data_IF_209450320682
#
_entry.id   IF_209450320682
#
_cell.length_a   1.000
_cell.length_b   1.000
_cell.length_c   1.000
_cell.angle_alpha   90.00
_cell.angle_beta   90.00
_cell.angle_gamma   90.00
#
_symmetry.space_group_name_H-M   'P 1'
#
loop_
_entity.id
_entity.type
_entity.pdbx_description
1 polymer ?
#
# COMPACT_ATOMS: atom_id res chain seq x y z
N UNK A 1 -15.58 -10.70 -19.90
CA UNK A 1 -14.93 -9.43 -20.27
C UNK A 1 -14.24 -9.16 -18.56
N UNK A 2 -15.11 -8.09 -17.87
CA UNK A 2 -14.59 -7.37 -16.82
C UNK A 2 -13.14 -8.74 -15.93
N UNK A 3 -13.83 -9.66 -16.13
CA UNK A 3 -12.53 -10.40 -15.18
C UNK A 3 -11.76 -10.51 -15.76
N UNK A 4 -11.61 -10.72 -17.58
CA UNK A 4 -10.37 -10.97 -18.45
C UNK A 4 -9.57 -9.72 -18.02
N UNK A 5 -10.17 -8.82 -18.48
CA UNK A 5 -9.43 -7.41 -18.63
C UNK A 5 -8.66 -7.83 -16.98
N UNK A 6 -9.31 -7.45 -16.13
CA UNK A 6 -8.68 -7.54 -14.59
C UNK A 6 -7.43 -8.57 -13.94
N UNK A 7 -7.82 -9.69 -14.75
CA UNK A 7 -6.54 -11.18 -14.56
C UNK A 7 -5.53 -10.72 -15.84
N UNK A 8 -5.71 -9.63 -16.55
CA UNK A 8 -4.56 -9.45 -17.45
C UNK A 8 -4.01 -7.90 -16.80
N UNK A 9 -4.28 -7.56 -15.69
CA UNK A 9 -3.86 -6.00 -15.13
C UNK A 9 -4.11 -4.87 -15.47
N UNK A 10 -5.42 -4.82 -16.32
CA UNK A 10 -5.95 -3.56 -16.74
C UNK A 10 -7.18 -3.67 -15.73
N UNK A 11 -6.87 -3.10 -14.56
CA UNK A 11 -7.61 -3.21 -13.54
C UNK A 11 -8.76 -1.67 -13.97
N UNK A 12 -8.25 -0.52 -14.08
CA UNK A 12 -9.20 0.54 -14.79
C UNK A 12 -10.29 0.34 -15.86
N UNK A 13 -9.65 -0.39 -16.96
CA UNK A 13 -10.62 -0.75 -18.18
C UNK A 13 -12.17 -1.91 -17.21
N UNK A 14 -11.48 -2.91 -16.27
CA UNK A 14 -12.38 -3.82 -15.96
C UNK A 14 -12.82 -3.05 -15.03
N UNK A 15 -13.12 -2.43 -13.87
CA UNK A 15 -13.87 -1.71 -13.32
C UNK A 15 -15.03 -0.97 -14.27
N UNK A 16 -14.38 -0.86 -15.12
CA UNK A 16 -15.55 0.71 -16.17
C UNK A 16 -16.63 -0.47 -16.84
N UNK A 17 -16.25 -1.63 -16.89
CA UNK A 17 -17.00 -2.61 -17.89
C UNK A 17 -17.81 -3.11 -16.36
N UNK A 18 -17.27 -3.71 -15.23
CA UNK A 18 -17.82 -3.90 -14.20
C UNK A 18 -19.26 -2.64 -13.93
N UNK A 19 -19.24 -1.48 -14.12
CA UNK A 19 -20.03 -0.16 -13.74
C UNK A 19 -21.26 -0.56 -14.82
N UNK A 20 -20.64 -0.51 -16.19
CA UNK A 20 -21.69 -0.62 -16.87
C UNK A 20 -22.75 -2.25 -16.87
N UNK A 21 -21.95 -2.94 -16.79
CA UNK A 21 -22.75 -4.46 -16.10
C UNK A 21 -23.79 -4.18 -15.43
N UNK A 22 -23.20 -3.54 -13.81
CA UNK A 22 -24.05 -3.35 -12.93
C UNK A 22 -25.36 -2.06 -13.04
N UNK A 23 -25.39 -1.82 -14.30
CA UNK A 23 -27.05 -0.91 -14.68
C UNK A 23 -27.73 -1.94 -14.70
N UNK A 24 -27.58 -2.96 -15.75
CA UNK A 24 -28.67 -4.31 -16.08
C UNK A 24 -28.78 -5.14 -15.50
N UNK A 25 -27.94 -5.54 -13.99
CA UNK A 25 -27.90 -6.02 -13.11
C UNK A 25 -29.34 -6.10 -12.04
N UNK A 26 -29.56 -7.61 -11.55
CA UNK A 26 -30.70 -7.34 -10.58
C UNK A 26 -29.94 -6.22 -9.38
N UNK A 27 -30.49 -5.66 -8.31
CA UNK A 27 -30.04 -4.73 -7.09
C UNK A 27 -28.73 -5.66 -6.31
N UNK A 28 -28.94 -6.88 -5.51
CA UNK A 28 -27.56 -7.42 -4.87
C UNK A 28 -26.41 -7.33 -5.92
N UNK A 29 -26.81 -8.22 -7.42
CA UNK A 29 -25.33 -8.54 -8.51
C UNK A 29 -25.00 -6.71 -8.90
N UNK A 30 -25.79 -5.86 -9.04
CA UNK A 30 -25.42 -4.29 -9.00
C UNK A 30 -24.89 -3.95 -7.94
N UNK A 31 -24.69 -4.56 -6.94
CA UNK A 31 -24.30 -3.83 -5.60
C UNK A 31 -22.50 -4.60 -5.90
N UNK A 32 -22.39 -5.87 -5.89
CA UNK A 32 -21.37 -6.63 -6.03
C UNK A 32 -20.37 -6.55 -7.07
N UNK A 33 -20.97 -5.94 -8.15
CA UNK A 33 -20.13 -5.26 -9.43
C UNK A 33 -19.43 -4.12 -8.96
N UNK A 34 -20.65 -3.29 -8.72
CA UNK A 34 -20.04 -2.01 -8.03
C UNK A 34 -18.76 -2.14 -7.28
N UNK A 35 -18.69 -2.82 -6.16
CA UNK A 35 -17.62 -3.38 -5.09
C UNK A 35 -16.81 -3.29 -6.24
N UNK A 36 -16.89 -4.36 -6.69
CA UNK A 36 -15.76 -4.82 -7.74
C UNK A 36 -15.12 -3.91 -8.36
N UNK A 37 -15.76 -3.07 -8.96
CA UNK A 37 -15.42 -1.79 -10.12
C UNK A 37 -14.52 -1.14 -8.87
N UNK A 38 -15.13 -0.51 -7.57
CA UNK A 38 -14.31 0.27 -6.92
C UNK A 38 -13.15 -0.20 -6.27
N UNK A 39 -12.66 -1.82 -5.97
CA UNK A 39 -11.81 -2.33 -5.80
C UNK A 39 -10.54 -2.28 -6.98
N UNK A 40 -11.34 -2.59 -8.16
CA UNK A 40 -10.13 -2.89 -8.76
C UNK A 40 -9.92 -0.79 -9.27
N UNK A 41 -10.76 -0.17 -8.94
CA UNK A 41 -10.22 1.31 -9.79
C UNK A 41 -9.20 1.94 -8.46
N UNK A 42 -9.69 1.51 -7.29
CA UNK A 42 -8.55 1.75 -6.24
C UNK A 42 -7.08 1.30 -6.19
N UNK A 43 -7.32 -0.13 -6.82
CA UNK A 43 -5.94 -0.69 -7.04
C UNK A 43 -5.25 -0.61 -7.96
N UNK A 44 -5.75 0.12 -9.26
CA UNK A 44 -5.31 0.18 -10.14
C UNK A 44 -5.00 1.43 -10.41
N UNK A 45 -4.72 2.32 -9.78
CA UNK A 45 -4.46 4.11 -9.28
C UNK A 45 -5.38 4.89 -9.50
N UNK A 46 -6.94 4.81 -10.02
CA UNK A 46 -7.99 5.34 -10.57
C UNK A 46 -8.62 5.90 -9.14
N UNK A 47 -7.88 6.95 -8.18
CA UNK A 47 -8.25 6.88 -6.74
C UNK A 47 -9.43 7.55 -6.97
N UNK A 48 -9.47 9.15 -7.17
CA UNK A 48 -11.06 9.74 -7.12
C UNK A 48 -12.27 8.68 -8.10
N UNK A 49 -12.14 8.20 -9.09
CA UNK A 49 -13.20 7.61 -9.46
C UNK A 49 -13.50 6.00 -8.19
N UNK A 50 -12.41 5.61 -7.65
CA UNK A 50 -12.68 4.67 -6.72
C UNK A 50 -13.37 4.79 -5.58
N UNK A 51 -12.76 5.89 -5.32
CA UNK A 51 -13.86 6.84 -4.07
C UNK A 51 -15.11 7.09 -4.06
N UNK A 52 -15.24 7.32 -4.93
CA UNK A 52 -16.98 7.95 -5.32
C UNK A 52 -17.87 7.14 -5.21
N UNK A 53 -17.43 5.39 -6.25
CA UNK A 53 -17.69 4.30 -6.49
C UNK A 53 -18.16 3.40 -4.73
N UNK A 54 -16.95 3.87 -4.14
CA UNK A 54 -16.37 3.04 -2.55
C UNK A 54 -17.64 3.53 -1.97
N UNK A 55 -18.20 5.21 -1.89
CA UNK A 55 -19.09 5.61 -1.12
C UNK A 55 -19.93 5.09 -1.17
N UNK A 56 -20.58 4.80 -2.41
CA UNK A 56 -21.92 4.34 -3.00
C UNK A 56 -22.36 3.20 -2.69
N UNK A 57 -21.33 2.27 -2.70
CA UNK A 57 -21.07 0.78 -1.85
C UNK A 57 -21.57 1.00 -0.82
N UNK A 58 -20.62 1.61 0.06
CA UNK A 58 -20.65 1.58 1.39
C UNK A 58 -21.87 2.31 1.56
N UNK A 59 -22.83 3.43 1.02
CA UNK A 59 -24.10 3.88 1.89
C UNK A 59 -25.12 2.92 1.79
N UNK A 60 -25.26 2.14 0.29
CA UNK A 60 -26.49 1.33 0.00
C UNK A 60 -25.79 -0.15 1.53
N UNK A 61 -24.96 -0.53 2.07
CA UNK A 61 -24.69 -1.30 2.99
C UNK A 61 -25.22 -0.38 4.17
N UNK A 62 -25.27 0.64 4.65
CA UNK A 62 -25.79 1.32 5.93
C UNK A 62 -24.41 1.85 6.34
N UNK A 63 -23.41 1.40 5.50
CA UNK A 63 -21.94 1.73 6.21
C UNK A 63 -21.60 3.05 5.93
N UNK A 64 -20.87 3.77 7.15
CA UNK A 64 -20.98 5.07 6.97
C UNK A 64 -19.35 5.27 7.30
N UNK A 65 -19.03 5.99 6.12
CA UNK A 65 -17.44 6.33 5.93
C UNK A 65 -17.13 7.52 6.68
N UNK A 66 -15.85 7.73 7.41
CA UNK A 66 -15.88 8.81 8.55
C UNK A 66 -15.09 9.70 7.23
N UNK A 67 -16.11 11.00 7.46
CA UNK A 67 -15.98 12.64 6.41
C UNK A 67 -14.80 12.80 6.90
N UNK A 68 -13.87 12.85 8.25
CA UNK A 68 -12.56 13.68 8.42
C UNK A 68 -11.51 12.55 9.05
N UNK A 69 -10.21 12.92 9.10
CA UNK A 69 -9.05 12.22 9.87
C UNK A 69 -9.53 11.72 11.04
N UNK A 70 -9.59 12.66 11.81
CA UNK A 70 -10.03 13.29 13.01
C UNK A 70 -11.46 12.00 13.63
N UNK A 71 -12.19 11.75 12.89
CA UNK A 71 -13.46 10.89 13.01
C UNK A 71 -12.97 9.63 12.61
N UNK A 72 -12.24 9.60 11.72
CA UNK A 72 -11.63 8.49 11.08
C UNK A 72 -10.76 7.70 12.66
N UNK A 73 -9.99 8.21 12.87
CA UNK A 73 -9.05 8.01 13.77
C UNK A 73 -9.77 7.55 15.19
N UNK A 74 -10.83 8.48 15.65
CA UNK A 74 -11.74 8.04 16.54
C UNK A 74 -12.40 6.70 16.35
N UNK A 75 -13.03 6.28 15.76
CA UNK A 75 -13.44 4.93 14.60
C UNK A 75 -12.33 3.90 14.80
N UNK A 76 -11.47 4.02 14.55
CA UNK A 76 -10.11 3.46 15.15
C UNK A 76 -9.86 2.91 15.89
N UNK A 77 -9.99 3.61 16.76
CA UNK A 77 -9.87 3.11 18.28
C UNK A 77 -10.53 2.53 18.64
N UNK A 78 -12.23 3.31 18.45
CA UNK A 78 -13.03 2.39 18.89
C UNK A 78 -13.27 0.71 18.48
N UNK A 79 -12.61 0.39 16.85
CA UNK A 79 -12.55 -0.62 16.35
C UNK A 79 -11.44 -1.49 17.36
N UNK A 80 -10.12 -1.00 17.28
CA UNK A 80 -9.34 -1.30 18.62
C UNK A 80 -9.48 -1.91 19.84
N UNK A 81 -10.61 -1.32 20.11
CA UNK A 81 -10.97 -1.63 21.45
C UNK A 81 -12.10 -2.81 21.24
N UNK A 82 -12.70 -2.52 19.96
CA UNK A 82 -13.42 -3.72 20.07
C UNK A 82 -12.47 -5.37 19.77
N UNK A 83 -12.09 -4.97 19.23
CA UNK A 83 -11.30 -6.32 18.53
C UNK A 83 -10.28 -6.53 20.25
N UNK A 84 -10.06 -5.60 21.07
CA UNK A 84 -9.41 -6.54 21.91
C UNK A 84 -10.39 -6.80 23.15
N UNK A 85 -11.39 -6.39 22.94
CA UNK A 85 -12.12 -7.12 24.33
C UNK A 85 -12.86 -8.11 23.78
N UNK A 86 -13.18 -8.11 22.45
CA UNK A 86 -13.43 -9.57 21.50
C UNK A 86 -12.61 -10.23 21.77
N UNK A 87 -11.47 -10.30 22.09
CA UNK A 87 -10.40 -11.22 21.15
C UNK A 87 -10.51 -11.53 19.75
N UNK A 88 -9.46 -13.06 19.55
CA UNK A 88 -9.08 -12.95 17.94
C UNK A 88 -9.58 -14.59 18.10
N UNK A 89 -10.64 -15.38 18.64
CA UNK A 89 -11.29 -16.72 18.71
C UNK A 89 -12.60 -16.58 17.81
N UNK A 90 -12.35 -17.65 17.01
CA UNK A 90 -14.13 -17.77 16.19
C UNK A 90 -14.18 -19.07 16.30
N UNK A 91 -15.80 -19.16 15.84
CA UNK A 91 -16.23 -20.46 15.83
C UNK A 91 -16.11 -20.78 13.99
N UNK A 92 -15.91 -21.72 13.51
CA UNK A 92 -15.61 -22.01 11.97
C UNK A 92 -16.66 -22.21 11.70
N UNK A 93 -17.36 -21.87 10.29
CA UNK A 93 -18.72 -21.80 9.67
C UNK A 93 -18.31 -21.58 8.05
N UNK A 94 -18.59 -22.41 7.40
CA UNK A 94 -18.86 -22.46 6.08
C UNK A 94 -19.57 -21.33 5.46
N UNK A 95 -18.73 -20.97 4.10
CA UNK A 95 -19.68 -20.07 3.73
C UNK A 95 -21.03 -20.14 2.90
N UNK A 96 -21.96 -21.41 2.74
CA UNK A 96 -23.04 -21.69 2.84
C UNK A 96 -24.04 -21.55 3.76
N UNK A 97 -23.10 -21.68 4.49
CA UNK A 97 -23.70 -21.18 6.45
C UNK A 97 -23.92 -19.63 7.03
N UNK A 98 -23.61 -18.56 5.99
CA UNK A 98 -23.32 -17.81 6.52
C UNK A 98 -24.47 -16.41 5.10
N UNK A 99 -25.29 -15.51 5.37
CA UNK A 99 -25.87 -15.01 4.82
C UNK A 99 -25.31 -14.26 3.77
N UNK A 100 -25.53 -14.24 2.65
CA UNK A 100 -24.85 -13.86 1.30
C UNK A 100 -24.82 -11.75 1.29
N UNK A 101 -25.29 -11.46 2.18
CA UNK A 101 -25.05 -9.89 2.42
C UNK A 101 -24.44 -9.73 3.55
N UNK A 102 -24.30 -10.53 4.38
CA UNK A 102 -22.95 -10.93 5.42
C UNK A 102 -21.41 -10.79 5.06
N UNK A 103 -21.54 -11.59 4.23
CA UNK A 103 -20.27 -12.61 3.29
C UNK A 103 -19.91 -10.92 2.65
N UNK A 104 -21.00 -10.19 1.84
CA UNK A 104 -21.02 -9.16 0.55
C UNK A 104 -20.15 -7.81 1.66
N UNK A 105 -20.58 -7.44 2.73
CA UNK A 105 -20.77 -6.73 3.87
C UNK A 105 -18.68 -6.86 4.47
N UNK A 106 -18.56 -7.87 4.42
CA UNK A 106 -17.09 -8.54 4.47
C UNK A 106 -16.37 -8.15 3.65
N UNK A 107 -16.39 -8.66 2.42
CA UNK A 107 -15.70 -8.19 1.43
C UNK A 107 -15.71 -6.81 0.69
N UNK A 108 -16.75 -5.55 1.34
CA UNK A 108 -16.71 -4.29 1.38
C UNK A 108 -15.80 -4.03 2.30
N UNK A 109 -15.81 -4.26 3.47
CA UNK A 109 -14.47 -4.17 4.17
C UNK A 109 -13.23 -4.16 3.67
N UNK A 110 -13.18 -5.38 3.13
CA UNK A 110 -12.14 -5.61 2.63
C UNK A 110 -11.25 -4.22 1.58
N UNK A 111 -12.54 -4.63 0.60
CA UNK A 111 -12.04 -3.95 -0.61
C UNK A 111 -11.49 -3.03 -0.22
N UNK A 112 -12.56 -1.80 0.69
CA UNK A 112 -11.89 -0.51 1.41
C UNK A 112 -10.24 -0.41 2.36
N UNK A 113 -10.28 -1.66 2.94
CA UNK A 113 -9.39 -1.45 3.63
C UNK A 113 -7.71 -1.52 2.83
N UNK A 114 -8.08 -2.40 1.72
CA UNK A 114 -7.05 -2.83 1.01
C UNK A 114 -6.86 -1.49 -0.07
N UNK A 115 -7.57 -0.79 -0.67
CA UNK A 115 -7.42 0.26 -1.66
C UNK A 115 -7.51 1.69 -0.94
N UNK A 116 -7.77 1.80 0.56
CA UNK A 116 -7.46 2.89 1.33
C UNK A 116 -5.74 3.23 1.64
N UNK A 117 -5.77 1.32 1.97
CA UNK A 117 -4.35 1.08 3.06
C UNK A 117 -3.10 2.30 2.80
N UNK A 118 -2.97 2.74 0.99
CA UNK A 118 -1.76 3.40 0.72
C UNK A 118 -2.32 5.03 0.33
N UNK A 119 -3.08 5.52 0.23
CA UNK A 119 -3.93 6.64 -0.09
C UNK A 119 -4.30 7.16 1.28
N UNK A 120 -5.46 6.63 1.88
CA UNK A 120 -5.62 7.08 3.40
C UNK A 120 -5.37 5.78 4.72
N UNK A 121 -4.22 6.04 4.82
CA UNK A 121 -3.85 5.15 6.37
C UNK A 121 -4.77 4.64 7.02
N UNK A 122 -5.42 6.02 7.47
CA UNK A 122 -6.16 6.03 8.89
C UNK A 122 -7.48 5.13 8.41
N UNK A 123 -8.28 5.83 7.22
CA UNK A 123 -9.64 5.06 6.59
C UNK A 123 -9.24 3.65 6.39
N UNK A 124 -8.43 3.15 5.95
CA UNK A 124 -7.61 1.87 5.65
C UNK A 124 -7.84 1.42 6.93
N UNK A 125 -7.49 1.44 7.52
CA UNK A 125 -6.98 0.99 9.22
C UNK A 125 -8.22 0.74 10.00
N UNK A 126 -9.43 2.10 9.83
CA UNK A 126 -10.30 1.94 10.16
C UNK A 126 -10.90 0.70 9.46
N UNK A 127 -11.40 0.49 8.22
CA UNK A 127 -11.96 -0.16 7.51
C UNK A 127 -11.65 -2.04 7.42
N UNK A 128 -10.06 -1.61 7.81
CA UNK A 128 -9.95 -3.21 8.65
C UNK A 128 -10.04 -3.78 9.69
N UNK A 129 -10.41 -2.79 10.82
CA UNK A 129 -10.70 -2.71 11.81
C UNK A 129 -12.52 -3.40 11.72
N UNK A 130 -12.86 -3.01 11.01
CA UNK A 130 -14.31 -3.67 10.59
C UNK A 130 -14.39 -4.68 9.85
N UNK A 131 -13.38 -5.06 8.83
CA UNK A 131 -13.25 -5.99 8.25
C UNK A 131 -12.81 -7.32 9.32
N UNK A 132 -11.84 -6.92 10.42
CA UNK A 132 -11.68 -8.13 10.91
C UNK A 132 -13.16 -8.63 12.36
N UNK A 133 -13.53 -7.38 12.46
CA UNK A 133 -14.63 -7.26 13.32
C UNK A 133 -15.76 -8.95 12.53
N UNK A 134 -16.57 -8.34 11.27
CA UNK A 134 -17.18 -8.76 11.07
C UNK A 134 -16.85 -10.48 10.60
N UNK A 135 -15.48 -10.42 9.76
CA UNK A 135 -14.92 -11.56 9.85
C UNK A 135 -14.63 -12.57 10.74
N UNK A 136 -14.16 -11.84 11.90
CA UNK A 136 -14.56 -12.95 13.71
C UNK A 136 -15.63 -13.64 13.18
N UNK A 137 -16.84 -11.95 13.68
CA UNK A 137 -18.24 -12.75 13.38
C UNK A 137 -18.59 -13.97 12.98
N UNK A 138 -18.37 -13.94 11.38
CA UNK A 138 -18.72 -14.75 10.43
C UNK A 138 -18.25 -16.25 10.75
N UNK A 139 -16.85 -16.15 11.04
CA UNK A 139 -16.12 -17.62 10.96
C UNK A 139 -15.75 -18.23 10.17
N UNK A 140 -15.92 -17.79 8.92
CA UNK A 140 -15.39 -18.20 7.69
C UNK A 140 -13.62 -18.35 7.44
N UNK A 141 -13.44 -19.53 7.23
CA UNK A 141 -11.68 -19.59 7.79
C UNK A 141 -11.00 -18.67 6.67
N UNK A 142 -11.02 -18.58 5.33
CA UNK A 142 -10.62 -18.01 4.38
C UNK A 142 -10.45 -16.16 4.51
N UNK A 143 -11.65 -15.58 4.97
CA UNK A 143 -11.95 -14.22 5.22
C UNK A 143 -11.50 -14.07 6.58
N UNK A 144 -11.13 -14.57 7.35
CA UNK A 144 -10.99 -14.56 8.75
C UNK A 144 -9.46 -14.72 8.74
N UNK A 145 -8.41 -15.80 8.12
CA UNK A 145 -7.15 -16.03 7.63
C UNK A 145 -7.16 -14.43 6.99
N UNK A 146 -7.40 -14.08 6.02
CA UNK A 146 -7.16 -12.71 5.20
C UNK A 146 -7.09 -11.46 6.05
N UNK A 147 -8.40 -11.49 7.23
CA UNK A 147 -8.21 -9.99 8.20
C UNK A 147 -7.62 -10.26 8.76
N UNK A 148 -6.67 -11.19 9.87
CA UNK A 148 -5.55 -11.27 10.89
C UNK A 148 -4.35 -11.00 9.96
N UNK A 149 -4.30 -11.76 8.76
CA UNK A 149 -2.98 -11.30 7.70
C UNK A 149 -2.97 -9.87 7.44
N UNK A 150 -3.57 -9.25 6.94
CA UNK A 150 -4.10 -7.76 6.76
C UNK A 150 -4.26 -7.04 8.29
N UNK A 151 -4.38 -7.37 9.70
CA UNK A 151 -3.97 -6.64 10.83
C UNK A 151 -2.70 -6.92 10.74
N UNK A 152 -2.23 -8.00 10.71
CA UNK A 152 -0.39 -8.12 10.90
C UNK A 152 -0.35 -6.78 10.35
N UNK A 153 0.05 -6.84 8.62
CA UNK A 153 0.11 -5.57 8.25
C UNK A 153 -0.27 -4.11 8.78
N UNK A 154 -1.09 -3.78 9.18
CA UNK A 154 -1.39 -2.22 9.52
C UNK A 154 -0.69 -2.31 10.79
N UNK A 155 -0.97 -3.32 12.06
CA UNK A 155 -0.22 -3.37 13.13
C UNK A 155 1.71 -3.07 13.34
N UNK A 156 1.97 -3.33 12.20
CA UNK A 156 3.91 -3.15 12.03
C UNK A 156 3.74 -1.81 11.77
N UNK A 157 3.01 -0.94 11.26
CA UNK A 157 3.67 0.38 10.97
C UNK A 157 3.90 0.78 11.66
N UNK A 158 3.86 0.31 13.26
CA UNK A 158 3.82 1.51 14.95
C UNK A 158 5.02 0.58 15.17
N UNK A 159 5.72 -0.20 14.54
CA UNK A 159 7.18 0.13 14.26
C UNK A 159 7.46 -1.28 16.00
N UNK A 160 8.69 -0.31 16.60
CA UNK A 160 8.74 -1.12 17.80
C UNK A 160 7.73 -1.46 18.67
N UNK A 161 6.58 -0.62 18.90
CA UNK A 161 5.54 -0.85 19.92
C UNK A 161 4.43 -1.74 19.44
N UNK A 162 4.56 -2.06 18.20
CA UNK A 162 3.31 -3.20 17.79
C UNK A 162 4.28 -4.29 17.30
N UNK A 163 5.50 -4.57 17.58
CA UNK A 163 6.16 -5.86 16.88
C UNK A 163 5.48 -7.06 17.65
N UNK A 164 5.41 -7.01 18.97
CA UNK A 164 5.05 -8.28 19.82
C UNK A 164 3.83 -8.78 19.50
N UNK A 165 2.89 -7.65 18.88
CA UNK A 165 1.48 -7.86 18.41
C UNK A 165 1.26 -8.14 17.21
N UNK A 166 2.62 -7.90 16.09
CA UNK A 166 2.28 -8.32 14.84
C UNK A 166 3.59 -9.65 14.83
N UNK A 167 3.69 -9.93 15.49
CA UNK A 167 4.26 -11.38 15.94
C UNK A 167 3.16 -12.16 16.61
N UNK A 168 2.90 -12.17 17.09
CA UNK A 168 1.42 -12.83 17.76
C UNK A 168 0.67 -13.24 16.36
N UNK A 169 0.21 -11.68 15.68
CA UNK A 169 -0.81 -12.12 14.61
C UNK A 169 -0.25 -12.69 13.63
N UNK A 170 0.71 -12.69 12.58
CA UNK A 170 1.68 -13.64 11.92
C UNK A 170 1.59 -14.87 12.34
N UNK A 171 2.01 -15.27 13.60
CA UNK A 171 1.72 -16.49 13.80
C UNK A 171 0.47 -17.07 13.84
N UNK A 172 -0.24 -16.36 14.34
CA UNK A 172 -1.91 -17.50 14.41
C UNK A 172 -2.53 -17.37 12.48
N UNK A 173 -1.86 -15.99 12.20
CA UNK A 173 -2.20 -15.96 10.54
C UNK A 173 -1.78 -16.68 9.83
N UNK A 174 -0.26 -17.49 10.23
CA UNK A 174 0.10 -18.95 9.53
C UNK A 174 -0.27 -20.26 9.74
N UNK A 175 -0.11 -19.83 11.26
CA UNK A 175 -1.85 -21.26 11.28
C UNK A 175 -2.47 -22.14 10.49
N UNK A 176 -3.69 -20.56 10.34
CA UNK A 176 -4.70 -20.25 9.74
C UNK A 176 -4.37 -20.61 8.63
N UNK A 177 -3.34 -20.29 7.72
CA UNK A 177 -3.84 -20.26 6.35
C UNK A 177 -2.96 -21.44 6.18
N UNK A 178 -1.97 -22.10 6.66
CA UNK A 178 -1.53 -23.81 6.54
C UNK A 178 -2.90 -24.36 6.59
N UNK A 179 -3.47 -24.48 7.44
CA UNK A 179 -4.83 -25.23 7.93
C UNK A 179 -5.59 -25.08 6.54
N UNK A 180 -6.32 -23.66 6.15
CA UNK A 180 -6.77 -23.68 4.90
C UNK A 180 -6.70 -24.06 3.45
N UNK A 181 -4.81 -23.92 3.35
CA UNK A 181 -4.52 -24.39 1.82
C UNK A 181 -4.54 -23.62 1.11
N UNK A 182 -5.35 -22.50 1.00
CA UNK A 182 -5.64 -21.49 0.14
C UNK A 182 -4.16 -20.64 -0.72
N UNK A 183 -4.07 -20.88 -1.73
CA UNK A 183 -2.80 -20.12 -2.79
C UNK A 183 -2.73 -18.67 -2.27
N UNK A 184 -3.90 -18.11 -2.43
CA UNK A 184 -4.20 -16.77 -2.22
C UNK A 184 -4.11 -16.37 -0.83
N UNK A 185 -4.09 -17.11 0.03
CA UNK A 185 -4.12 -16.90 1.23
C UNK A 185 -2.88 -16.50 1.92
N UNK A 186 -2.00 -17.69 1.50
CA UNK A 186 -0.44 -17.98 1.97
C UNK A 186 0.34 -16.84 0.74
N UNK A 187 0.17 -16.42 -0.61
CA UNK A 187 0.70 -15.39 -1.02
C UNK A 187 0.62 -13.79 -0.61
N UNK A 188 -0.69 -13.93 0.45
CA UNK A 188 -0.83 -12.49 1.05
C UNK A 188 -0.26 -12.64 2.30
N UNK A 189 -0.29 -13.76 2.98
CA UNK A 189 0.62 -14.15 4.12
C UNK A 189 1.91 -14.02 3.97
N UNK A 190 3.01 -14.26 2.95
CA UNK A 190 4.11 -13.54 2.78
C UNK A 190 4.14 -12.16 2.00
N UNK A 191 3.17 -12.11 1.50
CA UNK A 191 3.67 -10.39 1.33
C UNK A 191 3.39 -9.70 2.77
N UNK A 192 1.89 -9.66 3.58
CA UNK A 192 1.99 -9.18 4.81
C UNK A 192 3.52 -8.95 5.57
N UNK A 193 3.99 -10.38 5.67
CA UNK A 193 4.87 -10.67 6.65
C UNK A 193 6.20 -9.98 6.11
N UNK A 194 6.48 -10.24 4.69
CA UNK A 194 7.22 -9.22 4.04
C UNK A 194 7.52 -7.73 4.32
N UNK A 195 6.14 -7.35 4.19
CA UNK A 195 6.30 -5.65 4.36
C UNK A 195 6.44 -5.23 6.20
N UNK A 196 6.20 -6.39 6.72
CA UNK A 196 6.29 -5.99 8.10
C UNK A 196 7.97 -6.21 8.56
N UNK A 197 8.29 -7.36 7.91
CA UNK A 197 10.19 -7.20 7.86
C UNK A 197 10.58 -6.24 7.41
N UNK A 198 10.00 -5.11 6.11
CA UNK A 198 10.73 -4.66 5.61
C UNK A 198 10.49 -3.41 6.44
N UNK A 199 9.40 -3.12 7.25
CA UNK A 199 9.19 -1.95 8.56
C UNK A 199 9.46 -2.59 9.91
N UNK A 200 10.02 -3.50 10.00
CA UNK A 200 11.00 -3.06 11.07
C UNK A 200 12.64 -3.55 11.19
N UNK A 201 13.05 -3.22 9.49
CA UNK A 201 14.38 -2.84 9.03
C UNK A 201 15.00 -4.05 8.90
N UNK A 202 14.42 -5.53 8.75
CA UNK A 202 14.69 -6.89 8.63
C UNK A 202 14.72 -7.08 7.03
N UNK A 203 15.41 -6.23 6.31
CA UNK A 203 15.60 -6.01 4.98
C UNK A 203 15.69 -7.43 3.85
N UNK A 204 16.80 -8.05 4.88
CA UNK A 204 16.91 -9.41 3.83
C UNK A 204 15.60 -10.49 4.14
N UNK A 205 15.37 -10.60 4.98
CA UNK A 205 13.84 -11.09 5.03
C UNK A 205 12.83 -10.89 4.60
N UNK A 206 12.74 -9.29 4.85
CA UNK A 206 11.78 -8.72 3.80
C UNK A 206 11.65 -9.08 2.01
N UNK A 207 12.87 -9.01 1.85
CA UNK A 207 12.86 -9.98 0.50
C UNK A 207 12.67 -11.01 0.39
N UNK A 208 13.15 -11.81 0.95
CA UNK A 208 12.80 -13.52 0.86
C UNK A 208 11.20 -13.77 0.64
N UNK A 209 10.76 -13.12 1.81
CA UNK A 209 9.29 -13.10 2.13
C UNK A 209 8.19 -12.86 1.03
N UNK A 210 9.17 -11.29 0.02
CA UNK A 210 8.07 -11.05 -0.93
C UNK A 210 8.50 -11.53 -1.86
N UNK A 211 9.42 -12.24 -2.32
CA UNK A 211 9.93 -13.30 -3.41
C UNK A 211 8.44 -14.40 -3.35
N UNK A 212 9.32 -15.35 -2.41
CA UNK A 212 8.03 -16.26 -1.68
C UNK A 212 6.62 -16.12 -2.31
N UNK A 213 6.31 -14.33 -2.09
CA UNK A 213 4.58 -14.21 -2.11
C UNK A 213 4.67 -13.70 -3.36
N UNK A 214 5.50 -13.30 -4.72
CA UNK A 214 5.15 -13.20 -5.85
C UNK A 214 5.40 -14.15 -6.07
N UNK A 215 6.36 -15.58 -5.89
CA UNK A 215 6.15 -16.88 -7.03
C UNK A 215 5.08 -17.64 -6.49
N UNK A 216 3.95 -17.20 -5.25
CA UNK A 216 3.01 -18.11 -5.30
C UNK A 216 1.90 -17.48 -6.06
N UNK A 217 1.83 -16.38 -5.86
CA UNK A 217 0.66 -15.60 -6.52
C UNK A 217 1.07 -15.19 -8.16
N UNK A 218 1.84 -15.29 -8.57
CA UNK A 218 2.46 -15.56 -9.97
C UNK A 218 2.03 -17.12 -10.90
N UNK A 219 2.24 -18.17 -9.65
CA UNK A 219 2.16 -19.49 -10.20
C UNK A 219 0.65 -20.00 -10.24
N UNK A 220 0.22 -19.60 -9.24
CA UNK A 220 -0.84 -20.16 -8.55
C UNK A 220 -2.35 -19.24 -8.17
N UNK A 221 -2.48 -18.20 -8.78
CA UNK A 221 -3.24 -16.97 -8.80
C UNK A 221 -3.68 -16.11 -9.89
N UNK A 222 -4.98 -15.45 -10.37
CA UNK A 222 -5.18 -14.84 -11.22
C UNK A 222 -5.92 -13.63 -10.64
N UNK A 223 -5.85 -12.34 -11.10
CA UNK A 223 -6.28 -10.80 -10.78
C UNK A 223 -5.54 -10.78 -9.80
N UNK A 224 -4.33 -10.79 -9.69
CA UNK A 224 -3.38 -10.58 -8.12
C UNK A 224 -2.79 -9.33 -8.60
N UNK A 225 -2.38 -8.46 -9.38
CA UNK A 225 -1.17 -7.71 -10.03
C UNK A 225 -1.24 -6.99 -8.89
N UNK A 226 -2.00 -6.38 -7.89
CA UNK A 226 -1.74 -5.45 -7.17
C UNK A 226 -0.71 -6.11 -5.95
N UNK A 227 -1.07 -7.06 -5.44
CA UNK A 227 -0.19 -7.89 -4.75
C UNK A 227 1.04 -8.37 -4.88
N UNK A 228 0.97 -8.33 -6.50
CA UNK A 228 2.50 -8.57 -7.13
C UNK A 228 3.30 -7.51 -7.14
N UNK A 229 1.99 -6.76 -7.92
CA UNK A 229 3.46 -5.18 -7.85
C UNK A 229 3.90 -4.60 -6.31
N UNK A 230 3.06 -5.04 -5.47
CA UNK A 230 3.50 -4.79 -3.93
C UNK A 230 4.12 -5.13 -3.55
N UNK A 231 4.75 -6.62 -3.75
CA UNK A 231 5.37 -7.45 -3.67
C UNK A 231 7.07 -7.44 -4.25
N UNK A 232 6.72 -6.77 -5.54
CA UNK A 232 8.04 -6.59 -6.14
C UNK A 232 8.58 -5.22 -5.80
N UNK A 233 7.60 -4.39 -5.47
CA UNK A 233 7.99 -2.91 -4.66
C UNK A 233 8.85 -2.99 -3.92
N UNK A 234 7.92 -3.61 -3.04
CA UNK A 234 9.06 -3.45 -1.25
C UNK A 234 10.33 -4.41 -1.40
N UNK A 235 10.33 -5.48 -2.30
CA UNK A 235 11.25 -6.42 -2.46
C UNK A 235 12.63 -5.43 -2.97
N UNK A 236 11.86 -4.98 -4.27
CA UNK A 236 13.18 -4.69 -4.97
C UNK A 236 13.64 -2.92 -4.09
N UNK A 237 12.62 -2.14 -3.08
CA UNK A 237 13.00 -1.67 -1.84
C UNK A 237 14.02 -2.11 -0.89
N UNK A 238 13.84 -3.15 -0.81
CA UNK A 238 14.29 -4.32 0.49
C UNK A 238 15.59 -4.15 -0.57
N UNK A 239 15.99 -4.64 -1.70
CA UNK A 239 17.75 -4.81 -2.39
C UNK A 239 17.85 -3.25 -1.88
N UNK A 240 17.21 -2.12 -2.39
CA UNK A 240 18.15 -0.79 -1.98
C UNK A 240 18.56 -0.57 -0.54
N UNK A 241 17.66 -1.08 0.26
CA UNK A 241 18.76 -1.14 1.54
C UNK A 241 19.34 -1.85 2.16
N UNK A 242 19.56 -2.94 1.47
CA UNK A 242 20.35 -3.86 1.43
C UNK A 242 21.79 -3.41 0.75
N UNK A 243 22.05 -2.93 0.08
CA UNK A 243 23.28 -1.99 -1.06
C UNK A 243 22.82 -3.29 -2.15
N UNK A 244 22.00 -3.54 -2.41
CA UNK A 244 22.27 -4.57 -3.38
C UNK A 244 21.59 -3.89 -4.74
N UNK A 245 22.54 -3.20 -5.33
CA UNK A 245 22.09 -2.13 -6.48
C UNK A 245 21.72 -2.59 -7.89
N UNK A 246 22.85 -3.50 -8.23
CA UNK A 246 23.77 -4.19 -9.34
C UNK A 246 21.95 -4.87 -9.74
N UNK A 247 21.40 -6.12 -9.01
CA UNK A 247 20.24 -6.48 -8.54
C UNK A 247 19.24 -5.87 -8.39
N UNK A 248 19.02 -4.37 -8.44
CA UNK A 248 17.92 -3.82 -8.47
C UNK A 248 17.88 -3.19 -9.88
N UNK A 249 19.11 -2.80 -10.13
CA UNK A 249 18.98 -1.99 -11.28
C UNK A 249 18.90 -3.01 -12.82
N UNK A 250 19.36 -4.25 -12.51
CA UNK A 250 18.94 -5.27 -13.30
C UNK A 250 17.55 -5.53 -13.40
N UNK A 251 16.35 -5.50 -12.75
CA UNK A 251 15.12 -6.38 -12.16
C UNK A 251 14.24 -4.79 -12.60
N UNK A 252 14.65 -3.68 -11.84
CA UNK A 252 13.29 -2.67 -12.29
C UNK A 252 13.18 -2.18 -13.88
N UNK A 253 13.56 -2.45 -14.84
CA UNK A 253 13.15 -1.58 -16.04
C UNK A 253 12.44 -3.28 -16.83
N UNK A 254 12.37 -4.08 -16.46
CA UNK A 254 11.21 -5.01 -17.11
C UNK A 254 10.12 -4.91 -16.24
N UNK A 255 9.99 -4.91 -14.64
CA UNK A 255 9.00 -4.82 -14.26
C UNK A 255 8.31 -3.22 -14.50
N UNK A 256 9.23 -2.15 -14.67
CA UNK A 256 8.31 -0.82 -15.28
C UNK A 256 7.76 -1.45 -16.46
N UNK A 257 8.56 -1.86 -17.32
CA UNK A 257 8.04 -2.21 -18.65
C UNK A 257 6.68 -2.88 -18.43
N UNK A 258 6.67 -4.25 -17.76
CA UNK A 258 5.10 -4.62 -17.74
C UNK A 258 4.41 -3.46 -16.98
N UNK A 259 3.99 -2.80 -16.41
CA UNK A 259 3.17 -2.13 -15.63
C UNK A 259 2.80 -1.30 -16.36
N UNK A 260 3.72 -0.73 -17.54
CA UNK A 260 3.71 0.15 -18.56
C UNK A 260 2.62 -0.18 -19.65
N UNK A 261 3.00 -1.94 -19.54
CA UNK A 261 2.23 -2.58 -20.98
C UNK A 261 0.42 -3.18 -20.50
N UNK A 262 0.16 -2.89 -19.24
CA UNK A 262 -0.80 -2.98 -18.36
C UNK A 262 -1.42 -1.92 -18.43
N UNK A 263 -1.02 -0.41 -18.27
CA UNK A 263 -1.68 1.05 -18.23
C UNK A 263 -1.84 0.90 -16.76
N UNK A 264 -1.47 0.48 -15.64
CA UNK A 264 -1.19 0.33 -14.46
C UNK A 264 -0.54 1.50 -13.42
N UNK A 265 -1.33 2.28 -13.49
CA UNK A 265 -1.12 3.88 -13.07
C UNK A 265 -0.27 3.33 -11.51
N UNK A 266 -1.37 2.44 -10.69
CA UNK A 266 -0.47 2.21 -9.50
C UNK A 266 0.41 2.10 -9.60
N UNK A 267 1.14 0.98 -9.94
CA UNK A 267 2.77 0.09 -10.33
C UNK A 267 3.44 1.25 -11.05
N UNK A 268 3.29 1.89 -12.14
CA UNK A 268 3.87 2.65 -12.77
C UNK A 268 4.43 4.08 -11.98
N UNK A 269 3.16 4.86 -11.23
CA UNK A 269 3.36 5.72 -10.12
C UNK A 269 4.37 5.39 -8.50
N UNK A 270 4.32 4.10 -8.67
CA UNK A 270 4.69 3.29 -6.94
C UNK A 270 6.46 3.14 -7.30
N UNK A 271 6.59 2.61 -8.77
CA UNK A 271 7.73 2.35 -8.74
C UNK A 271 8.22 3.33 -9.61
N UNK A 272 8.37 4.30 -10.16
CA UNK A 272 8.35 5.57 -10.79
C UNK A 272 9.06 6.45 -9.01
N UNK A 273 8.32 6.77 -8.64
CA UNK A 273 8.50 7.37 -7.35
C UNK A 273 9.55 6.91 -6.23
N UNK A 274 9.28 5.97 -6.30
CA UNK A 274 10.08 4.95 -5.03
C UNK A 274 11.29 4.69 -5.27
N UNK A 275 11.98 4.19 -6.76
CA UNK A 275 12.50 3.59 -7.41
C UNK A 275 13.94 4.04 -8.73
N UNK A 276 13.19 4.72 -9.58
CA UNK A 276 13.51 5.18 -10.89
C UNK A 276 14.47 6.26 -10.64
N UNK A 277 14.79 6.88 -9.91
CA UNK A 277 15.65 7.70 -9.78
C UNK A 277 16.72 6.81 -9.16
N UNK A 278 17.48 5.82 -8.65
CA UNK A 278 17.92 5.56 -8.36
C UNK A 278 19.40 4.99 -9.37
N UNK A 279 18.66 4.13 -10.86
CA UNK A 279 19.63 3.96 -11.63
C UNK A 279 19.93 5.01 -12.54
N UNK A 280 18.85 6.54 -12.68
CA UNK A 280 20.13 7.27 -13.01
C UNK A 280 21.11 8.45 -12.38
N UNK A 281 21.08 7.75 -10.75
CA UNK A 281 22.04 8.45 -9.82
C UNK A 281 22.85 7.52 -9.82
N UNK A 282 23.46 6.53 -10.11
CA UNK A 282 24.38 5.43 -10.53
C UNK A 282 24.98 5.90 -12.00
N UNK A 283 24.31 6.02 -12.55
CA UNK A 283 25.06 6.66 -14.18
C UNK A 283 24.72 7.97 -13.83
N UNK A 284 25.08 8.44 -13.05
CA UNK A 284 25.58 10.19 -12.86
C UNK A 284 24.72 11.31 -13.73
N UNK A 285 23.37 11.18 -13.78
CA UNK A 285 22.32 11.80 -14.61
C UNK A 285 20.95 11.97 -13.38
N UNK A 286 20.97 12.71 -12.59
CA UNK A 286 20.24 13.61 -11.53
C UNK A 286 19.30 14.30 -12.61
N UNK A 287 19.11 14.66 -13.54
CA UNK A 287 18.32 15.49 -14.72
C UNK A 287 17.17 14.30 -14.60
N UNK A 288 17.68 13.52 -15.32
CA UNK A 288 16.94 12.60 -15.84
C UNK A 288 16.03 12.07 -14.68
N UNK A 289 16.66 11.51 -13.22
CA UNK A 289 16.19 11.42 -12.14
C UNK A 289 14.52 12.29 -12.10
N UNK A 290 15.15 13.61 -11.80
CA UNK A 290 13.84 14.55 -11.56
C UNK A 290 12.93 14.37 -12.48
N UNK A 291 13.39 14.32 -14.38
CA UNK A 291 12.18 13.89 -15.35
C UNK A 291 11.19 12.72 -14.51
N UNK A 292 12.29 10.83 -14.69
CA UNK A 292 11.39 10.00 -14.49
C UNK A 292 10.56 10.46 -13.26
N UNK A 293 10.90 10.83 -11.79
CA UNK A 293 9.98 11.31 -10.75
C UNK A 293 8.79 11.59 -11.44
N UNK A 294 9.06 13.05 -11.76
CA UNK A 294 7.82 13.65 -12.57
C UNK A 294 6.92 13.43 -13.06
N UNK A 295 7.24 12.41 -14.31
CA UNK A 295 6.44 12.06 -15.49
C UNK A 295 5.44 11.01 -14.17
N UNK A 296 6.19 10.17 -13.53
CA UNK A 296 5.30 8.97 -12.32
C UNK A 296 4.51 9.67 -11.62
N UNK A 297 4.72 10.85 -11.48
CA UNK A 297 3.49 11.41 -9.81
C UNK A 297 2.44 11.92 -10.93
N UNK A 298 2.87 12.93 -11.76
CA UNK A 298 1.66 14.03 -12.80
C UNK A 298 0.50 13.58 -12.94
N UNK A 299 0.58 11.59 -13.11
CA UNK A 299 -0.59 10.80 -13.24
C UNK A 299 -1.56 10.49 -12.49
N UNK A 300 -1.22 10.40 -11.05
CA UNK A 300 -1.20 9.86 -9.98
C UNK A 300 -2.84 11.07 -9.19
N UNK A 301 -3.55 11.01 -8.20
CA UNK A 301 -4.72 11.89 -7.77
C UNK A 301 -3.52 12.94 -7.13
N UNK A 302 -4.49 14.61 -7.20
CA UNK A 302 -3.73 15.29 -6.56
C UNK A 302 -4.38 15.76 -5.30
N UNK A 303 -5.32 15.48 -4.93
CA UNK A 303 -6.24 15.27 -3.76
C UNK A 303 -5.69 14.43 -2.63
N UNK A 304 -5.40 15.13 -1.77
CA UNK A 304 -4.70 15.10 -0.75
C UNK A 304 -2.65 14.09 -0.46
N UNK A 305 -2.13 13.84 0.37
CA UNK A 305 -0.87 13.64 0.49
C UNK A 305 -0.61 12.34 1.11
N UNK A 306 -0.52 11.69 -0.29
CA UNK A 306 -0.62 9.74 -0.04
C UNK A 306 0.96 9.46 -0.27
N UNK A 307 0.95 7.76 -0.03
CA UNK A 307 2.24 7.57 0.34
C UNK A 307 2.97 7.44 -1.19
N UNK A 308 2.38 8.13 -2.31
CA UNK A 308 3.24 8.00 -3.80
C UNK A 308 3.81 9.47 -3.83
N UNK A 309 3.14 10.24 -3.20
CA UNK A 309 4.00 11.70 -3.17
C UNK A 309 4.99 11.79 -1.99
N UNK A 310 4.67 11.02 -0.75
CA UNK A 310 5.77 10.41 -0.30
C UNK A 310 7.11 9.69 -0.28
N UNK A 311 6.96 8.95 -1.07
CA UNK A 311 8.12 8.39 -2.45
C UNK A 311 8.79 9.69 -3.46
N UNK A 312 7.64 9.88 -4.02
CA UNK A 312 8.67 11.26 -5.07
C UNK A 312 9.43 12.20 -3.96
N UNK A 313 8.78 12.60 -2.78
CA UNK A 313 9.13 13.60 -2.08
C UNK A 313 11.04 12.77 -1.71
N UNK A 314 10.72 11.58 -1.37
CA UNK A 314 11.95 10.77 -0.79
C UNK A 314 13.56 11.00 -2.04
N UNK A 315 12.75 10.33 -3.30
CA UNK A 315 13.28 10.37 -4.35
C UNK A 315 14.27 11.79 -4.72
N UNK A 316 13.43 12.92 -4.92
CA UNK A 316 13.51 14.26 -4.86
C UNK A 316 14.55 14.85 -4.41
N UNK A 317 14.53 14.64 -2.69
CA UNK A 317 15.76 15.10 -1.70
C UNK A 317 16.67 14.39 -2.06
N UNK A 318 16.31 12.83 -2.37
CA UNK A 318 17.83 11.97 -2.09
C UNK A 318 18.64 12.84 -3.45
N UNK A 319 18.02 13.07 -4.76
CA UNK A 319 18.36 13.67 -5.96
C UNK A 319 19.31 14.66 -5.42
N UNK A 320 18.33 15.57 -5.01
CA UNK A 320 19.43 16.87 -4.89
C UNK A 320 20.52 17.04 -3.43
N UNK A 321 20.48 15.96 -2.62
CA UNK A 321 21.57 16.27 -2.32
C UNK A 321 22.47 15.50 -2.47
N UNK A 322 22.46 14.75 -3.13
CA UNK A 322 23.40 13.94 -4.38
C UNK A 322 24.02 15.13 -5.08
N UNK A 323 23.12 15.70 -5.65
CA UNK A 323 23.25 17.15 -6.82
C UNK A 323 24.27 18.19 -6.11
N UNK A 324 24.51 18.13 -4.82
CA UNK A 324 25.01 19.06 -3.39
C UNK A 324 23.87 20.33 -3.64
N UNK A 325 22.88 20.15 -3.79
CA UNK A 325 21.99 21.08 -3.83
C UNK A 325 21.19 21.23 -2.06
N UNK A 326 22.01 21.20 -1.11
CA UNK A 326 21.34 20.85 0.63
C UNK A 326 20.05 21.69 0.85
N UNK A 327 20.43 23.34 -0.04
CA UNK A 327 19.47 24.38 0.13
C UNK A 327 17.86 24.32 -0.18
N UNK A 328 18.18 23.61 -1.30
CA UNK A 328 16.85 23.34 -2.32
C UNK A 328 16.16 21.51 -1.41
N UNK A 329 17.33 20.70 -1.16
CA UNK A 329 16.41 19.50 -0.51
C UNK A 329 16.27 19.94 0.77
N UNK A 330 16.51 21.05 1.77
CA UNK A 330 16.13 21.19 2.39
C UNK A 330 14.69 22.27 2.48
N UNK A 331 14.27 22.86 1.82
CA UNK A 331 13.13 23.79 1.19
C UNK A 331 11.73 22.85 1.02
N UNK A 332 12.24 22.05 0.14
CA UNK A 332 11.48 21.02 -0.19
C UNK A 332 11.07 20.28 0.42
N UNK A 333 11.88 19.47 1.70
CA UNK A 333 11.32 18.66 2.69
C UNK A 333 10.58 19.54 3.85
N UNK A 334 10.77 20.37 4.24
CA UNK A 334 9.64 21.02 4.69
C UNK A 334 8.93 21.80 4.41
N UNK A 335 8.68 22.25 3.60
CA UNK A 335 6.96 22.58 2.42
C UNK A 335 6.13 21.67 2.75
N UNK A 336 6.51 20.29 2.16
CA UNK A 336 5.98 19.31 3.02
C UNK A 336 5.82 18.58 3.89
N UNK A 337 6.32 18.95 5.07
CA UNK A 337 6.24 18.76 6.22
C UNK A 337 4.83 18.49 7.01
N UNK A 338 4.25 19.96 6.68
CA UNK A 338 2.73 19.86 7.02
C UNK A 338 1.82 18.89 6.38
N UNK A 339 2.11 19.01 4.74
CA UNK A 339 0.97 17.77 4.61
C UNK A 339 1.59 16.46 4.90
N UNK A 340 2.63 16.11 5.45
CA UNK A 340 3.18 14.99 6.19
C UNK A 340 2.12 14.28 7.41
N UNK A 341 2.25 15.29 7.94
CA UNK A 341 1.91 15.57 9.26
C UNK A 341 0.24 15.25 9.22
N UNK A 342 -0.38 16.29 8.99
CA UNK A 342 -1.74 16.34 8.57
C UNK A 342 -2.33 15.13 7.58
N UNK A 343 -1.49 14.17 7.16
CA UNK A 343 -1.76 12.81 6.71
C UNK A 343 -1.89 11.97 7.68
N UNK A 344 -0.60 12.13 8.34
CA UNK A 344 -0.35 10.84 9.60
C UNK A 344 0.22 9.95 8.53
N UNK A 345 1.11 10.32 7.93
CA UNK A 345 2.03 9.26 7.21
C UNK A 345 3.61 9.31 8.55
N UNK A 346 3.78 9.94 9.05
CA UNK A 346 4.73 10.23 9.84
C UNK A 346 4.30 9.65 11.15
N UNK A 347 3.11 8.96 11.23
CA UNK A 347 2.72 7.75 12.41
C UNK A 347 3.39 6.88 12.06
N UNK A 348 3.57 6.19 10.81
CA UNK A 348 4.19 5.06 10.28
C UNK A 348 5.80 5.12 10.64
N UNK A 349 6.40 4.79 11.50
CA UNK A 349 7.72 4.77 12.35
C UNK A 349 8.22 4.82 11.39
N UNK A 350 8.37 3.72 9.90
CA UNK A 350 9.64 3.80 9.45
C UNK A 350 9.87 5.04 8.36
N UNK A 351 8.70 5.67 7.86
CA UNK A 351 8.89 7.09 7.22
C UNK A 351 9.03 8.21 8.25
N UNK A 352 8.64 8.05 9.12
CA UNK A 352 9.25 8.94 10.60
C UNK A 352 10.99 9.31 9.82
N UNK A 353 11.52 7.64 10.82
CA UNK A 353 12.91 7.61 10.80
C UNK A 353 13.70 8.13 9.19
N UNK A 354 12.88 7.44 7.96
CA UNK A 354 13.16 7.81 6.60
C UNK A 354 13.69 9.44 6.72
N UNK A 355 12.18 10.06 6.88
CA UNK A 355 12.18 11.76 7.06
C UNK A 355 13.47 12.25 7.76
N UNK A 356 13.50 11.93 9.00
CA UNK A 356 14.75 12.62 9.58
C UNK A 356 15.77 12.22 9.67
N UNK A 357 16.21 11.18 9.07
CA UNK A 357 17.35 10.99 8.32
C UNK A 357 17.99 11.72 7.38
N UNK A 358 16.76 12.02 6.05
CA UNK A 358 16.99 12.70 5.19
C UNK A 358 17.35 14.01 5.33
N UNK A 359 16.33 14.62 6.24
CA UNK A 359 16.41 15.97 6.91
C UNK A 359 17.86 16.24 7.00
N UNK A 360 18.41 15.91 8.07
CA UNK A 360 19.62 15.77 8.43
C UNK A 360 20.38 15.86 7.27
N UNK A 361 20.63 14.58 6.58
CA UNK A 361 21.16 14.99 5.26
C UNK A 361 21.20 16.21 4.25
N UNK A 362 19.91 16.44 4.35
CA UNK A 362 19.96 17.61 3.53
C UNK A 362 20.60 19.26 4.29
N UNK A 363 21.05 19.45 5.37
CA UNK A 363 20.76 20.10 6.70
C UNK A 363 22.25 20.02 6.70
N UNK A 364 22.92 19.31 6.95
CA UNK A 364 24.85 18.66 6.52
C UNK A 364 24.94 19.38 5.08
N UNK A 365 24.22 18.78 4.12
CA UNK A 365 24.94 19.14 2.17
C UNK A 365 24.70 20.79 2.43
N UNK A 366 23.90 21.66 3.02
CA UNK A 366 23.60 23.08 3.23
C UNK A 366 25.20 23.50 3.94
N UNK A 367 25.59 23.01 4.94
CA UNK A 367 26.74 23.11 5.50
C UNK A 367 27.60 23.11 4.74
N UNK A 368 28.09 22.00 4.28
CA UNK A 368 29.12 21.96 3.19
C UNK A 368 28.99 22.84 2.13
N UNK A 369 28.08 23.31 1.82
CA UNK A 369 27.83 24.28 0.31
C UNK A 369 28.20 25.43 1.14
N UNK A 370 27.95 26.12 1.99
CA UNK A 370 27.83 27.58 2.58
C UNK A 370 29.74 27.18 2.99
N UNK A 371 30.07 26.67 3.46
CA UNK A 371 31.88 26.33 3.84
C UNK A 371 32.33 26.58 2.00
N UNK A 372 32.45 25.75 1.33
CA UNK A 372 32.92 25.87 -0.02
C UNK A 372 32.30 27.44 -0.79
N UNK A 373 31.63 27.90 -0.19
CA UNK A 373 31.34 29.44 -0.68
C UNK A 373 31.99 30.36 -0.21
N UNK A 374 32.25 30.63 1.43
CA UNK A 374 32.91 31.01 2.22
C UNK A 374 34.23 30.94 1.34
N UNK A 375 35.10 30.08 1.59
CA UNK A 375 36.63 29.12 0.87
C UNK A 375 36.93 30.45 -0.36
N UNK A 376 35.60 29.99 -1.71
CA UNK A 376 36.14 30.77 -2.66
C UNK A 376 36.20 32.41 -2.71
N UNK A 377 35.18 32.71 -1.70
CA UNK A 377 34.97 34.63 -1.55
C UNK A 377 36.30 34.97 -0.56
N UNK A 378 37.25 33.98 -0.38
CA UNK A 378 38.86 34.12 0.34
C UNK A 378 39.59 34.11 -0.67
#
# INVERSE_FOLDING_TARGET
LGNALVNTGRSGEGARIYLQAANNAKAEQALELRRKAAEQFLLGGHIDEGLKVLETVMGSMGIKVPPTPKRALLSLLLRRLQIRLRGLIFKSQTEAEIPANQLLKIDACWSAALGLAIVDTIRGAEFQGRHMLLALAAGEPYRVARAITLEAGFSSTTGSRGKKRTEMLLKMAKELVDKINVPHAQGLFYLMAGIASFLAGEWLKAHENLEQSTSIFSQNCTGVNWEIDNAQLFSLRSLLYLGELNKLCERLPAIVKQAHERWDIYAITGLGTALSYMPCIIEDNPEQARKNMWEAIEKWSHEGFHLQHYWALLGQVQVEVYSGQGNTALKIINAQWSPMVKGLLLEVQNSLVEMLQLRARAALATLKTTENQMLKDY
#
